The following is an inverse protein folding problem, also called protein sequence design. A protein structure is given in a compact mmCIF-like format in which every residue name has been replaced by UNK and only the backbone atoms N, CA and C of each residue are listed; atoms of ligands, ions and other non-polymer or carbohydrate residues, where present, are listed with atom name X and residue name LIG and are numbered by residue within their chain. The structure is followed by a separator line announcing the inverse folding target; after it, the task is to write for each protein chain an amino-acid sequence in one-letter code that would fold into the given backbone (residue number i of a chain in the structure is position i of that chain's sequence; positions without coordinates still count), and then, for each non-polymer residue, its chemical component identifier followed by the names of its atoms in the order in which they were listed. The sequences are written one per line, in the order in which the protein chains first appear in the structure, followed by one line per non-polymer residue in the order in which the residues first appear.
data_IF_516096922323
#
_entry.id   IF_516096922323
#
_cell.length_a   1.000
_cell.length_b   1.000
_cell.length_c   1.000
_cell.angle_alpha   90.00
_cell.angle_beta   90.00
_cell.angle_gamma   90.00
#
_symmetry.space_group_name_H-M   'P 1'
#
loop_
_entity.id
_entity.type
_entity.pdbx_description
1 polymer ?
#
# COMPACT_ATOMS: atom_id res chain seq x y z
N UNK A 1 -6.14 32.52 24.61
CA UNK A 1 -5.17 32.86 23.36
C UNK A 1 -4.52 31.49 23.29
N UNK A 2 -4.58 30.78 24.66
CA UNK A 2 -3.66 29.60 24.79
C UNK A 2 -4.57 28.30 23.87
N UNK A 3 -5.54 28.26 24.25
CA UNK A 3 -6.92 27.08 24.06
C UNK A 3 -6.89 27.08 21.94
N UNK A 4 -6.56 27.93 21.60
CA UNK A 4 -7.01 28.66 20.16
C UNK A 4 -5.66 27.90 19.50
N UNK A 5 -4.19 27.86 19.90
CA UNK A 5 -3.44 27.62 19.82
C UNK A 5 -2.78 25.97 19.84
N UNK A 6 -3.44 25.19 21.37
CA UNK A 6 -3.58 24.00 21.26
C UNK A 6 -4.49 22.99 20.17
N UNK A 7 -5.61 23.77 20.00
CA UNK A 7 -6.61 23.20 19.15
C UNK A 7 -5.53 23.75 17.42
N UNK A 8 -5.38 24.14 17.12
CA UNK A 8 -4.63 24.51 15.76
C UNK A 8 -3.69 23.65 15.85
N UNK A 9 -2.80 23.63 16.66
CA UNK A 9 -1.12 22.48 16.86
C UNK A 9 -2.18 20.53 16.85
N UNK A 10 -3.61 20.31 17.60
CA UNK A 10 -3.69 19.17 17.42
C UNK A 10 -4.57 18.97 16.35
N UNK A 11 -4.77 19.69 15.53
CA UNK A 11 -5.42 19.96 14.14
C UNK A 11 -4.36 19.57 13.03
N UNK A 12 -2.94 20.27 13.51
CA UNK A 12 -1.98 20.15 12.29
C UNK A 12 -1.27 18.78 12.91
N UNK A 13 -1.23 18.04 13.81
CA UNK A 13 -1.04 17.32 14.29
C UNK A 13 -1.64 16.23 13.35
N UNK A 14 -3.23 16.36 13.56
CA UNK A 14 -3.91 15.22 13.09
C UNK A 14 -3.75 15.40 11.71
N UNK A 15 -3.81 16.60 10.93
CA UNK A 15 -3.87 16.87 9.56
C UNK A 15 -2.12 15.67 9.11
N UNK A 16 -1.11 16.16 9.76
CA UNK A 16 0.23 15.62 9.61
C UNK A 16 0.01 14.02 9.52
N UNK A 17 -0.69 13.30 10.31
CA UNK A 17 -1.09 12.12 11.00
C UNK A 17 -2.09 11.79 9.95
N UNK A 18 -2.66 12.25 9.34
CA UNK A 18 -3.98 12.09 8.11
C UNK A 18 -3.11 11.53 6.88
N UNK A 19 -2.14 12.48 6.58
CA UNK A 19 -0.62 12.74 5.47
C UNK A 19 -0.03 11.57 5.53
N UNK A 20 0.78 11.46 6.49
CA UNK A 20 1.05 9.98 6.73
C UNK A 20 0.52 8.60 6.30
N UNK A 21 -0.89 8.44 6.91
CA UNK A 21 -1.77 7.21 6.94
C UNK A 21 -1.57 7.25 5.32
N UNK A 22 -1.93 8.38 4.70
CA UNK A 22 -2.25 8.35 3.16
C UNK A 22 -1.32 8.15 2.19
N UNK A 23 0.21 8.34 2.87
CA UNK A 23 0.91 8.32 1.71
C UNK A 23 1.15 6.33 2.53
N UNK A 24 1.32 6.02 3.25
CA UNK A 24 2.02 4.94 3.48
C UNK A 24 0.73 3.81 2.99
N UNK A 25 -1.26 3.96 2.59
CA UNK A 25 -1.83 3.35 1.54
C UNK A 25 -1.89 3.34 0.09
N UNK A 26 -0.66 4.08 -0.27
CA UNK A 26 0.07 4.41 -1.55
C UNK A 26 1.00 4.03 -1.98
N UNK A 27 2.08 2.88 -1.22
CA UNK A 27 3.14 2.96 -1.27
C UNK A 27 3.17 1.10 -1.87
N UNK A 28 3.76 0.95 -2.58
CA UNK A 28 3.97 -0.64 -2.81
C UNK A 28 4.89 -0.95 -1.89
N UNK A 29 4.43 -2.20 -1.35
CA UNK A 29 5.70 -3.01 -0.27
C UNK A 29 6.76 -3.92 -1.03
N UNK A 30 6.57 -3.86 -2.00
CA UNK A 30 8.10 -4.45 -2.75
C UNK A 30 9.21 -3.41 -3.16
N UNK A 31 8.78 -2.27 -3.83
CA UNK A 31 9.49 -1.07 -4.20
C UNK A 31 9.84 -0.09 -3.50
N UNK A 32 8.80 -0.03 -2.12
CA UNK A 32 8.49 1.26 -1.09
C UNK A 32 8.36 2.28 -1.73
N UNK A 33 7.69 2.68 -2.62
CA UNK A 33 7.44 3.59 -3.48
C UNK A 33 5.88 3.76 -4.01
N UNK A 34 5.36 4.68 -4.35
CA UNK A 34 4.28 5.26 -4.49
C UNK A 34 3.94 3.75 -5.91
N UNK A 35 2.54 3.92 -5.66
CA UNK A 35 2.44 2.49 -7.25
C UNK A 35 2.73 3.39 -8.32
N UNK A 36 2.86 2.64 -9.42
CA UNK A 36 3.03 2.90 -10.61
C UNK A 36 2.71 1.42 -11.59
N UNK A 37 1.45 2.26 -12.01
CA UNK A 37 0.37 1.39 -12.37
C UNK A 37 -0.12 -0.20 -11.86
N UNK A 38 -0.59 0.39 -10.43
CA UNK A 38 -1.34 -0.75 -9.38
C UNK A 38 -2.12 -1.64 -10.21
N UNK A 39 -2.00 -2.76 -9.69
CA UNK A 39 -2.73 -4.18 -10.11
C UNK A 39 -3.22 -4.97 -8.25
N UNK A 40 -4.55 -5.02 -8.71
CA UNK A 40 -5.45 -5.41 -7.02
C UNK A 40 -4.83 -7.30 -7.33
N UNK A 41 -4.28 -7.90 -6.73
CA UNK A 41 -4.73 -9.31 -6.89
C UNK A 41 -5.96 -9.70 -6.11
N UNK A 42 -6.17 -11.01 -6.43
CA UNK A 42 -7.97 -11.54 -5.91
C UNK A 42 -7.96 -11.24 -4.31
N UNK A 43 -6.56 -11.81 -3.51
CA UNK A 43 -6.93 -11.43 -1.91
C UNK A 43 -6.99 -10.11 -1.37
N UNK A 44 -7.18 -8.93 -2.38
CA UNK A 44 -7.12 -7.09 -2.65
C UNK A 44 -6.30 -6.21 -1.97
N UNK A 45 -4.63 -7.43 -1.90
CA UNK A 45 -3.80 -6.70 -1.74
C UNK A 45 -3.01 -6.04 -3.11
N UNK A 46 -2.42 -4.75 -3.38
CA UNK A 46 -2.16 -3.65 -4.32
C UNK A 46 -0.62 -3.64 -4.71
N UNK A 47 -0.19 -3.96 -6.04
CA UNK A 47 1.06 -3.38 -5.68
C UNK A 47 1.45 -2.86 -7.22
N UNK A 48 2.34 -2.69 -7.89
CA UNK A 48 3.05 -2.05 -8.59
C UNK A 48 3.26 -2.88 -10.12
N UNK A 49 2.29 -2.91 -10.97
CA UNK A 49 2.17 -4.16 -11.87
C UNK A 49 3.61 -4.56 -12.24
N UNK A 50 4.44 -4.14 -12.93
CA UNK A 50 6.29 -4.30 -12.66
C UNK A 50 6.75 -5.75 -11.42
N UNK A 51 6.58 -4.85 -10.34
CA UNK A 51 7.12 -5.05 -9.32
C UNK A 51 6.43 -6.61 -8.72
N UNK A 52 4.79 -7.10 -8.72
CA UNK A 52 4.44 -8.37 -8.75
C UNK A 52 4.47 -9.01 -9.91
N UNK A 53 4.75 -8.75 -11.00
CA UNK A 53 4.77 -9.62 -12.62
C UNK A 53 6.15 -10.28 -12.37
N UNK A 54 7.03 -9.44 -11.68
CA UNK A 54 8.47 -10.39 -11.89
C UNK A 54 8.58 -11.10 -10.46
N UNK A 55 7.71 -10.61 -8.80
CA UNK A 55 7.43 -11.45 -8.31
C UNK A 55 7.24 -13.10 -8.41
N UNK A 56 6.13 -13.00 -9.19
CA UNK A 56 4.81 -13.85 -9.76
C UNK A 56 6.18 -15.03 -10.52
N UNK A 57 7.09 -14.41 -11.12
CA UNK A 57 7.83 -15.35 -12.08
C UNK A 57 8.73 -16.20 -11.90
N UNK A 58 9.33 -15.21 -10.92
CA UNK A 58 10.60 -15.73 -9.78
C UNK A 58 9.91 -16.46 -8.87
N UNK A 59 8.78 -16.81 -8.74
CA UNK A 59 7.86 -17.76 -7.17
C UNK A 59 7.10 -18.34 -7.68
N UNK A 60 7.86 -19.85 -7.82
CA UNK A 60 7.00 -21.06 -8.39
C UNK A 60 5.89 -21.37 -7.27
N UNK A 61 5.13 -20.63 -6.38
CA UNK A 61 4.04 -21.06 -5.72
C UNK A 61 2.99 -19.79 -6.33
N UNK A 62 3.48 -18.51 -6.71
CA UNK A 62 2.54 -17.27 -7.28
C UNK A 62 1.85 -17.14 -5.65
N UNK A 63 2.77 -16.54 -4.80
CA UNK A 63 2.00 -15.88 -3.52
C UNK A 63 1.87 -14.65 -3.54
N UNK A 64 0.96 -14.29 -2.76
CA UNK A 64 0.85 -13.14 -2.81
C UNK A 64 2.08 -12.45 -1.48
N UNK A 65 2.99 -11.20 -1.76
CA UNK A 65 3.94 -10.93 -1.33
C UNK A 65 3.40 -10.79 0.21
N UNK A 66 1.93 -10.11 0.50
CA UNK A 66 1.36 -9.38 1.87
C UNK A 66 1.05 -10.72 2.65
N UNK A 67 0.49 -11.62 2.32
CA UNK A 67 -0.83 -12.28 3.28
C UNK A 67 -0.21 -14.27 2.63
N UNK A 68 0.63 -14.05 2.08
CA UNK A 68 0.97 -15.31 1.36
C UNK A 68 -0.07 -16.47 0.52
N UNK A 69 -1.40 -15.97 0.42
CA UNK A 69 -1.91 -16.39 -0.39
C UNK A 69 -1.53 -16.98 -1.79
N UNK A 70 -2.29 -17.71 -2.44
CA UNK A 70 -1.61 -18.69 -3.94
C UNK A 70 -2.79 -17.53 -4.53
N UNK A 71 -1.86 -16.80 -5.62
CA UNK A 71 -2.32 -15.99 -6.92
C UNK A 71 -2.92 -17.16 -7.95
N UNK A 72 -4.41 -17.22 -8.32
CA UNK A 72 -4.76 -18.46 -9.02
C UNK A 72 -5.27 -17.09 -10.57
N UNK A 73 -4.39 -17.27 -11.79
CA UNK A 73 -4.05 -16.39 -12.79
C UNK A 73 -5.74 -16.87 -13.46
N UNK A 74 -6.30 -18.27 -13.24
CA UNK A 74 -7.19 -18.70 -14.62
C UNK A 74 -9.26 -18.57 -13.26
N UNK A 75 -8.83 -18.06 -12.39
CA UNK A 75 -10.25 -17.67 -11.29
C UNK A 75 -10.66 -16.59 -11.43
N UNK A 76 -10.74 -15.55 -12.46
CA UNK A 76 -11.29 -14.59 -13.24
C UNK A 76 -11.82 -15.00 -14.49
#
# INVERSE_FOLDING_TARGET
MVIVTVSAFQILLKKKIYYLLIEQQLLCCICLDVFRDPVTLPCGHNFCKHCITEHLNLNFQRKCPMCKEVWFPFMM
#
